data_IF_487898672611
#
_entry.id   IF_487898672611
#
_cell.length_a   1.000
_cell.length_b   1.000
_cell.length_c   1.000
_cell.angle_alpha   90.00
_cell.angle_beta   90.00
_cell.angle_gamma   90.00
#
_symmetry.space_group_name_H-M   'P 1'
#
loop_
_entity.id
_entity.type
_entity.pdbx_description
1 polymer ?
#
# COMPACT_ATOMS: atom_id res chain seq x y z
N UNK A 1 73.29 -20.95 39.43
CA UNK A 1 72.15 -20.70 39.47
C UNK A 1 71.76 -19.67 38.90
N UNK A 2 72.17 -18.39 38.54
CA UNK A 2 71.84 -17.17 37.69
C UNK A 2 71.75 -18.46 35.92
N UNK A 3 71.90 -19.26 35.28
CA UNK A 3 72.33 -20.11 33.91
C UNK A 3 71.21 -20.75 33.96
N UNK A 4 70.22 -21.03 35.31
CA UNK A 4 68.82 -21.64 34.92
C UNK A 4 68.01 -21.02 35.36
N UNK A 5 68.09 -20.06 35.94
CA UNK A 5 66.80 -18.70 36.23
C UNK A 5 66.84 -18.15 34.49
N UNK A 6 67.88 -17.74 33.84
CA UNK A 6 67.62 -17.21 32.94
C UNK A 6 67.12 -17.86 31.52
N UNK A 7 67.60 -19.42 31.33
CA UNK A 7 66.30 -20.44 30.35
C UNK A 7 65.28 -20.37 31.07
N UNK A 8 64.76 -20.41 32.14
CA UNK A 8 63.53 -20.62 32.86
C UNK A 8 62.68 -19.49 32.12
N UNK A 9 63.37 -18.42 32.57
CA UNK A 9 62.55 -16.70 31.96
C UNK A 9 62.52 -17.11 30.54
N UNK A 10 63.57 -17.15 29.74
CA UNK A 10 63.43 -17.11 28.08
C UNK A 10 62.42 -18.32 27.08
N UNK A 11 62.25 -19.09 28.03
CA UNK A 11 61.22 -20.20 27.64
C UNK A 11 60.22 -20.04 28.01
N UNK A 12 59.94 -19.41 29.11
CA UNK A 12 58.03 -18.46 29.59
C UNK A 12 58.18 -17.73 28.59
N UNK A 13 59.15 -16.79 28.13
CA UNK A 13 58.59 -15.69 26.98
C UNK A 13 58.33 -16.25 26.13
N UNK A 14 59.33 -16.74 25.02
CA UNK A 14 58.69 -17.62 24.26
C UNK A 14 57.22 -18.71 23.74
N UNK A 15 56.55 -18.86 25.50
CA UNK A 15 55.95 -19.68 25.00
C UNK A 15 54.55 -18.81 25.17
N UNK A 16 54.67 -17.94 26.15
CA UNK A 16 53.54 -16.73 25.73
C UNK A 16 53.55 -16.18 25.00
N UNK A 17 54.79 -15.43 24.32
CA UNK A 17 55.08 -14.69 22.63
C UNK A 17 54.43 -15.49 21.78
N UNK A 18 53.88 -16.79 21.77
CA UNK A 18 53.77 -17.84 20.73
C UNK A 18 52.05 -17.85 20.89
N UNK A 19 51.45 -17.78 22.10
CA UNK A 19 50.40 -17.94 22.37
C UNK A 19 49.72 -16.70 22.23
N UNK A 20 49.82 -15.08 22.31
CA UNK A 20 49.84 -14.18 21.73
C UNK A 20 49.75 -13.99 20.11
N UNK A 21 50.67 -14.48 19.20
CA UNK A 21 50.63 -14.78 17.89
C UNK A 21 49.33 -15.67 17.54
N UNK A 22 48.99 -17.10 18.17
CA UNK A 22 48.19 -17.72 17.87
C UNK A 22 46.52 -17.12 18.33
N UNK A 23 46.31 -16.13 19.01
CA UNK A 23 45.27 -15.39 19.21
C UNK A 23 45.00 -14.28 18.01
N UNK A 24 46.63 -13.35 18.30
CA UNK A 24 46.23 -12.54 16.98
C UNK A 24 45.50 -13.04 15.53
N UNK A 25 46.35 -14.42 15.36
CA UNK A 25 46.11 -15.20 14.03
C UNK A 25 44.57 -15.18 14.02
N UNK A 26 43.67 -16.09 14.88
CA UNK A 26 42.10 -16.41 15.56
C UNK A 26 41.77 -15.07 14.86
N UNK A 27 41.99 -14.30 15.21
CA UNK A 27 41.16 -12.50 15.33
C UNK A 27 41.16 -12.04 13.77
N UNK A 28 41.84 -12.31 13.57
CA UNK A 28 42.29 -12.07 11.96
C UNK A 28 40.96 -12.67 10.84
N UNK A 29 40.90 -14.18 11.10
CA UNK A 29 40.21 -14.98 10.56
C UNK A 29 38.33 -14.64 10.77
N UNK A 30 38.55 -14.01 11.42
CA UNK A 30 36.99 -13.38 11.56
C UNK A 30 36.50 -11.97 11.32
N UNK A 31 37.67 -11.38 10.52
CA UNK A 31 37.40 -10.31 10.16
C UNK A 31 37.32 -9.87 8.50
N UNK A 32 36.74 -10.92 8.07
CA UNK A 32 36.47 -10.91 6.53
C UNK A 32 34.99 -11.34 6.01
N UNK A 33 33.67 -10.94 6.99
CA UNK A 33 32.96 -11.11 6.50
C UNK A 33 32.27 -9.65 5.71
N UNK A 34 32.95 -9.46 4.56
CA UNK A 34 32.24 -7.89 3.64
C UNK A 34 30.47 -8.09 3.80
N UNK A 35 30.14 -7.07 4.62
CA UNK A 35 28.50 -6.74 4.63
C UNK A 35 28.16 -6.66 3.13
N UNK A 36 27.89 -6.80 2.72
CA UNK A 36 26.91 -6.58 1.31
C UNK A 36 26.30 -5.99 1.81
N UNK A 37 25.96 -4.52 2.13
CA UNK A 37 25.13 -3.51 2.08
C UNK A 37 24.42 -3.33 0.58
N UNK A 38 23.86 -3.95 0.30
CA UNK A 38 23.17 -3.51 -0.75
C UNK A 38 22.34 -2.89 -0.46
N UNK A 39 22.65 -1.00 -0.89
CA UNK A 39 22.25 -0.33 -1.59
C UNK A 39 20.63 -0.50 -1.11
N UNK A 40 20.09 -0.92 -0.28
CA UNK A 40 18.39 -0.79 -0.53
C UNK A 40 17.85 0.38 -1.44
N UNK A 41 17.58 0.41 -2.50
CA UNK A 41 17.03 1.52 -3.53
C UNK A 41 16.10 2.32 -3.26
N UNK A 42 15.60 3.01 -2.75
CA UNK A 42 14.82 4.10 -2.16
C UNK A 42 13.47 3.96 -2.46
N UNK A 43 13.20 2.62 -3.35
CA UNK A 43 12.19 1.81 -4.11
C UNK A 43 11.25 1.00 -3.03
N UNK A 44 11.90 0.65 -1.82
CA UNK A 44 11.27 -0.66 -0.66
C UNK A 44 10.74 0.00 -0.16
N UNK A 45 10.09 0.91 0.28
CA UNK A 45 9.55 1.74 1.32
C UNK A 45 8.09 2.10 0.87
N UNK A 46 7.17 1.24 -0.46
CA UNK A 46 5.86 1.47 -0.62
C UNK A 46 5.31 0.56 0.54
N UNK A 47 4.65 0.16 1.23
CA UNK A 47 3.71 -0.45 2.14
C UNK A 47 2.62 -0.77 2.07
N UNK A 48 2.09 -1.07 0.66
CA UNK A 48 0.81 -1.07 -0.37
C UNK A 48 0.05 -2.01 0.15
N UNK A 49 0.50 -3.78 0.86
CA UNK A 49 -0.12 -4.37 0.67
C UNK A 49 -1.41 -4.18 1.82
N UNK A 50 -1.09 -3.49 2.93
CA UNK A 50 -2.45 -3.24 3.92
C UNK A 50 -4.05 -2.90 3.04
N UNK A 51 -3.95 -2.23 1.98
CA UNK A 51 -4.69 -1.35 0.93
C UNK A 51 -5.01 -2.64 -0.02
N UNK A 52 -4.21 -3.32 -0.80
CA UNK A 52 -4.78 -4.25 -1.47
C UNK A 52 -5.95 -5.44 -0.97
N UNK A 53 -6.81 -5.02 -2.13
CA UNK A 53 -8.47 -6.01 -1.55
C UNK A 53 -9.67 -5.60 -2.17
N UNK A 54 -10.05 -5.67 -1.46
CA UNK A 54 -12.00 -5.41 -1.89
C UNK A 54 -11.99 -4.87 -0.55
N UNK A 55 -12.86 -3.61 -0.20
CA UNK A 55 -13.49 -2.69 0.51
C UNK A 55 -15.03 -2.16 0.31
N UNK A 56 -15.81 -2.27 1.48
CA UNK A 56 -17.00 -2.30 0.91
C UNK A 56 -17.62 -1.03 2.07
N UNK A 57 -18.60 -0.40 1.87
CA UNK A 57 -19.48 0.80 2.61
C UNK A 57 -20.77 0.00 2.43
N UNK A 58 -21.41 -0.45 3.46
CA UNK A 58 -22.89 -0.81 3.32
C UNK A 58 -24.13 0.37 4.03
N UNK A 59 -24.82 0.83 2.86
CA UNK A 59 -25.96 1.53 3.70
C UNK A 59 -27.25 0.78 3.41
N UNK A 60 -27.64 0.92 4.28
CA UNK A 60 -29.31 -0.01 4.12
C UNK A 60 -28.92 -1.24 2.95
N UNK A 61 -29.53 -1.11 2.12
CA UNK A 61 -29.71 -2.15 0.46
C UNK A 61 -28.86 -2.14 -0.03
N UNK A 62 -27.81 -0.79 -0.26
CA UNK A 62 -26.87 -0.25 -0.97
C UNK A 62 -25.43 -0.57 -0.42
N UNK A 63 -24.78 -1.30 -1.34
CA UNK A 63 -23.30 -1.17 -1.12
C UNK A 63 -22.22 -0.86 -2.04
N UNK A 64 -21.70 0.20 -1.36
CA UNK A 64 -20.30 0.67 -2.38
C UNK A 64 -19.22 0.04 -2.29
N UNK A 65 -18.82 -0.60 -2.97
CA UNK A 65 -17.73 -1.62 -3.29
C UNK A 65 -16.24 -1.01 -3.96
N UNK A 66 -15.25 -1.05 -3.19
CA UNK A 66 -14.17 -0.48 -3.79
C UNK A 66 -13.12 -1.77 -3.99
N UNK A 67 -12.33 -2.06 -5.26
CA UNK A 67 -11.23 -3.45 -5.33
C UNK A 67 -9.99 -2.33 -6.06
N UNK A 68 -8.65 -2.75 -4.58
CA UNK A 68 -7.51 -1.69 -5.02
C UNK A 68 -6.67 -2.91 -5.44
N UNK A 69 -5.50 -2.72 -6.03
CA UNK A 69 -4.44 -3.44 -6.29
C UNK A 69 -3.30 -3.04 -6.81
N UNK A 70 -2.30 -3.96 -6.66
CA UNK A 70 -1.32 -2.96 -6.81
C UNK A 70 -0.69 -3.38 -8.53
N UNK A 71 -0.58 -2.30 -9.18
CA UNK A 71 0.43 -2.20 -10.45
C UNK A 71 1.70 -1.31 -10.36
N UNK A 72 2.64 -1.80 -11.47
CA UNK A 72 4.12 -1.88 -10.96
C UNK A 72 4.16 -0.75 -9.80
N UNK A 73 4.30 -0.75 -8.39
CA UNK A 73 4.64 -0.23 -7.43
C UNK A 73 4.01 1.19 -6.99
N UNK A 74 2.45 1.18 -7.85
CA UNK A 74 1.01 1.80 -7.47
C UNK A 74 0.41 1.26 -6.75
N UNK A 75 -0.11 1.80 -6.49
CA UNK A 75 -1.93 1.36 -6.04
C UNK A 75 -3.04 1.93 -7.35
N UNK A 76 -4.04 0.82 -7.79
CA UNK A 76 -4.50 1.51 -8.91
C UNK A 76 -6.25 0.71 -7.78
N UNK A 77 -7.33 0.64 -8.61
CA UNK A 77 -8.35 0.52 -8.21
C UNK A 77 -9.99 1.42 -9.37
N UNK A 78 -11.04 0.53 -8.78
CA UNK A 78 -12.10 0.52 -9.57
C UNK A 78 -13.36 1.02 -8.25
N UNK A 79 -14.34 0.93 -8.40
CA UNK A 79 -15.54 0.90 -7.47
C UNK A 79 -16.74 0.82 -8.20
N UNK A 80 -18.03 0.30 -7.62
CA UNK A 80 -19.03 -0.45 -8.14
C UNK A 80 -20.31 0.08 -7.19
N UNK A 81 -21.52 0.75 -7.58
CA UNK A 81 -22.60 0.42 -6.80
C UNK A 81 -23.30 -0.65 -6.57
N UNK A 82 -23.63 -1.19 -5.80
CA UNK A 82 -24.34 -2.39 -5.56
C UNK A 82 -25.73 -2.52 -4.85
N UNK A 83 -27.09 -2.86 -5.26
CA UNK A 83 -28.12 -2.82 -4.51
C UNK A 83 -28.14 -4.62 -3.97
N UNK A 84 -28.93 -4.50 -2.74
CA UNK A 84 -28.96 -5.97 -2.06
C UNK A 84 -30.43 -6.45 -2.55
N UNK A 85 -31.07 -7.16 -3.04
CA UNK A 85 -32.23 -7.21 -2.79
C UNK A 85 -32.49 -8.88 -2.09
N UNK A 86 -33.37 -9.57 -1.27
CA UNK A 86 -33.21 -10.50 -0.39
C UNK A 86 -32.03 -11.40 -0.63
N UNK A 87 -30.96 -10.94 -0.29
CA UNK A 87 -29.44 -11.25 -0.48
C UNK A 87 -28.70 -11.43 -1.71
N UNK A 88 -29.21 -11.03 -3.08
CA UNK A 88 -29.13 -10.93 -4.50
C UNK A 88 -28.29 -9.87 -4.27
N UNK A 89 -27.29 -9.86 -4.71
CA UNK A 89 -26.67 -8.71 -5.24
C UNK A 89 -26.45 -8.36 -6.43
N UNK A 90 -27.00 -7.42 -6.92
CA UNK A 90 -26.96 -6.51 -8.40
C UNK A 90 -26.01 -5.39 -8.79
N UNK A 91 -25.29 -5.34 -9.87
CA UNK A 91 -24.53 -4.21 -9.46
C UNK A 91 -25.50 -2.95 -10.71
N UNK A 92 -25.74 -1.61 -9.96
CA UNK A 92 -26.70 -0.91 -10.45
C UNK A 92 -25.50 0.07 -11.22
N UNK A 93 -24.43 0.68 -10.67
CA UNK A 93 -23.30 1.84 -11.87
C UNK A 93 -22.08 0.47 -11.79
N UNK A 94 -20.86 0.84 -12.20
CA UNK A 94 -19.84 1.04 -12.16
C UNK A 94 -18.73 1.52 -12.70
N UNK A 95 -17.58 1.89 -12.10
CA UNK A 95 -16.91 2.74 -12.57
C UNK A 95 -15.65 2.63 -13.93
N UNK A 96 -15.92 1.12 -14.24
CA UNK A 96 -15.37 0.50 -15.11
C UNK A 96 -15.96 -0.24 -16.19
N UNK A 97 -15.76 0.31 -17.55
CA UNK A 97 -16.99 -0.50 -18.32
C UNK A 97 -15.77 -0.09 -19.75
N UNK A 98 -16.94 -0.66 -20.57
CA UNK A 98 -16.01 -0.86 -22.25
C UNK A 98 -16.63 0.65 -22.89
N UNK A 99 -15.66 1.26 -23.53
CA UNK A 99 -16.00 2.84 -23.98
C UNK A 99 -17.06 2.06 -25.23
N UNK A 100 -18.49 3.25 -24.89
CA UNK A 100 -19.54 2.93 -25.81
C UNK A 100 -18.98 2.37 -27.48
N UNK A 101 -19.45 1.66 -28.31
CA UNK A 101 -18.75 1.69 -29.80
C UNK A 101 -17.35 1.19 -29.81
N UNK A 102 -16.64 0.90 -29.19
CA UNK A 102 -15.30 0.66 -29.06
C UNK A 102 -15.26 -1.03 -27.97
N UNK A 103 -14.14 -1.28 -27.99
CA UNK A 103 -13.19 -2.50 -28.00
C UNK A 103 -11.80 -1.92 -26.84
N UNK A 104 -12.77 -0.62 -26.27
CA UNK A 104 -11.11 0.16 -25.68
C UNK A 104 -12.20 0.08 -24.22
N UNK A 105 -11.44 -0.31 -23.17
CA UNK A 105 -11.60 -0.53 -21.70
C UNK A 105 -10.93 1.16 -21.14
N UNK A 106 -12.16 1.35 -20.11
CA UNK A 106 -11.61 2.73 -19.70
C UNK A 106 -10.85 2.76 -18.75
N UNK A 107 -10.48 1.58 -18.22
CA UNK A 107 -9.37 2.00 -17.32
C UNK A 107 -9.75 1.77 -15.64
N UNK A 108 -8.23 2.28 -14.80
CA UNK A 108 -8.55 2.47 -13.39
C UNK A 108 -9.12 3.55 -13.28
N UNK A 109 -9.85 4.08 -12.15
CA UNK A 109 -10.30 5.43 -12.20
C UNK A 109 -9.92 5.80 -10.26
N UNK A 110 -8.78 4.63 -9.72
CA UNK A 110 -8.08 4.85 -8.61
C UNK A 110 -6.59 5.04 -9.24
N UNK A 111 -5.99 6.08 -8.56
CA UNK A 111 -4.54 6.31 -8.93
C UNK A 111 -3.81 6.60 -7.38
N UNK A 112 -2.90 5.59 -6.88
CA UNK A 112 -1.97 6.60 -5.94
C UNK A 112 -1.11 5.65 -5.13
N UNK A 113 -0.95 5.66 -3.78
CA UNK A 113 0.10 4.53 -2.81
C UNK A 113 0.22 5.20 -1.76
N UNK A 114 0.94 4.43 -0.70
CA UNK A 114 1.41 4.86 0.66
C UNK A 114 2.95 4.80 1.20
N UNK A 115 3.20 5.78 1.91
CA UNK A 115 4.57 5.57 2.18
C UNK A 115 4.68 4.60 3.55
N UNK A 116 3.92 4.59 4.62
CA UNK A 116 3.97 4.19 5.69
C UNK A 116 3.12 2.32 6.17
N UNK A 117 2.61 2.09 5.04
CA UNK A 117 0.98 1.08 5.18
C UNK A 117 -0.63 1.26 6.12
N UNK A 118 -0.22 2.55 6.58
CA UNK A 118 -1.70 3.01 7.18
C UNK A 118 -2.13 4.29 6.52
N UNK A 119 -1.80 5.46 5.43
CA UNK A 119 -2.27 6.14 4.89
C UNK A 119 -2.19 6.05 3.72
N UNK A 120 -2.99 6.01 2.53
CA UNK A 120 -3.25 5.47 1.05
C UNK A 120 -4.00 7.16 0.58
N UNK A 121 -2.99 7.75 -0.05
CA UNK A 121 -3.39 8.68 -0.74
C UNK A 121 -3.71 8.67 -2.60
N UNK A 122 -4.64 9.18 -3.14
CA UNK A 122 -4.87 8.88 -4.71
C UNK A 122 -5.47 9.93 -4.98
N UNK A 123 -5.54 9.73 -6.51
CA UNK A 123 -6.62 10.24 -7.44
C UNK A 123 -7.56 9.84 -7.50
N UNK A 124 -9.14 9.88 -7.66
CA UNK A 124 -10.27 9.83 -8.35
C UNK A 124 -10.96 10.39 -9.62
N UNK A 125 -11.36 9.62 -10.24
CA UNK A 125 -12.28 9.79 -11.05
C UNK A 125 -13.45 9.17 -11.01
N UNK A 126 -14.71 10.27 -10.63
CA UNK A 126 -15.86 9.70 -10.15
C UNK A 126 -16.62 9.86 -11.50
N UNK A 127 -16.25 9.23 -12.84
CA UNK A 127 -17.43 8.64 -13.95
C UNK A 127 -18.44 8.33 -13.49
N UNK A 128 -19.60 7.95 -12.56
CA UNK A 128 -20.55 7.34 -12.16
C UNK A 128 -21.71 8.36 -11.96
N UNK A 129 -21.39 9.49 -12.54
CA UNK A 129 -22.39 10.65 -12.13
C UNK A 129 -23.82 10.51 -13.09
N UNK A 130 -24.69 10.39 -12.91
CA UNK A 130 -26.02 10.27 -13.75
C UNK A 130 -25.87 9.42 -14.35
N UNK A 131 -25.64 7.83 -13.58
CA UNK A 131 -25.22 6.77 -14.52
C UNK A 131 -26.60 6.03 -14.46
N UNK A 132 -27.60 6.26 -13.67
CA UNK A 132 -29.00 5.50 -14.01
C UNK A 132 -29.33 5.88 -15.63
N UNK A 133 -28.79 6.93 -16.34
CA UNK A 133 -29.53 7.69 -18.03
C UNK A 133 -28.60 6.83 -18.91
N UNK A 134 -27.32 5.74 -18.44
CA UNK A 134 -26.75 4.83 -19.11
C UNK A 134 -25.51 5.98 -19.41
N UNK A 135 -24.31 4.59 -19.97
CA UNK A 135 -22.92 5.48 -20.54
C UNK A 135 -23.05 7.00 -20.94
N UNK A 136 -24.20 7.27 -22.07
CA UNK A 136 -23.92 7.99 -23.09
C UNK A 136 -24.48 9.32 -22.25
N UNK A 137 -24.71 9.35 -21.00
CA UNK A 137 -25.36 10.88 -20.29
C UNK A 137 -23.98 10.65 -18.98
N UNK A 138 -23.38 9.68 -18.63
CA UNK A 138 -22.61 9.78 -17.23
C UNK A 138 -21.72 10.93 -17.20
N UNK A 139 -21.54 11.77 -16.13
CA UNK A 139 -20.75 13.09 -16.27
C UNK A 139 -19.12 12.61 -15.46
N UNK A 140 -18.15 13.26 -15.14
CA UNK A 140 -17.09 12.92 -14.74
C UNK A 140 -16.82 13.88 -13.34
N UNK A 141 -16.13 13.97 -12.41
CA UNK A 141 -15.56 14.75 -12.08
C UNK A 141 -14.40 14.06 -10.85
N UNK A 142 -13.17 14.95 -11.24
CA UNK A 142 -11.43 14.55 -10.33
C UNK A 142 -11.99 15.12 -9.14
N UNK A 143 -10.79 14.20 -8.70
CA UNK A 143 -10.84 14.55 -6.82
C UNK A 143 -9.76 13.78 -6.79
N UNK A 144 -9.53 13.44 -5.27
CA UNK A 144 -8.05 13.18 -4.42
C UNK A 144 -8.73 12.33 -3.34
N UNK A 145 -8.99 10.94 -2.73
CA UNK A 145 -9.34 10.25 -1.95
C UNK A 145 -8.17 9.98 -0.93
N UNK A 146 -8.70 9.68 0.09
CA UNK A 146 -7.52 8.84 0.86
C UNK A 146 -8.21 7.61 1.98
N UNK A 147 -7.79 6.46 2.28
CA UNK A 147 -7.88 5.43 2.78
C UNK A 147 -6.93 5.33 4.00
N UNK A 148 -7.65 5.76 5.19
CA UNK A 148 -6.80 5.19 6.37
C UNK A 148 -6.99 4.08 7.54
N UNK A 149 -6.09 3.30 7.26
CA UNK A 149 -6.56 1.81 7.77
C UNK A 149 -6.84 2.39 9.69
N UNK A 150 -7.72 1.90 10.13
CA UNK A 150 -7.84 1.92 11.42
C UNK A 150 -7.19 0.44 12.57
N UNK A 151 -6.52 0.77 13.84
CA UNK A 151 -6.55 -0.22 14.18
C UNK A 151 -7.44 -1.14 14.46
N UNK A 152 -7.42 -2.27 14.51
CA UNK A 152 -8.36 -3.91 14.49
C UNK A 152 -8.05 -4.17 15.87
N UNK A 153 -8.79 -5.21 16.64
CA UNK A 153 -8.40 -6.06 17.67
C UNK A 153 -8.20 -7.60 16.53
N UNK A 154 -7.47 -8.38 17.35
CA UNK A 154 -7.43 -9.74 16.86
C UNK A 154 -7.93 -10.40 16.70
N UNK A 155 -8.86 -10.76 15.29
CA UNK A 155 -9.96 -11.57 14.93
C UNK A 155 -11.28 -10.79 14.08
N UNK A 156 -11.02 -9.33 14.43
CA UNK A 156 -12.30 -8.15 14.05
C UNK A 156 -12.15 -8.01 12.62
N UNK A 157 -12.88 -7.75 11.72
CA UNK A 157 -12.62 -7.09 10.38
C UNK A 157 -11.91 -6.53 10.26
N UNK A 158 -10.77 -5.87 9.12
CA UNK A 158 -10.01 -4.63 9.07
C UNK A 158 -10.75 -3.55 8.51
N UNK A 159 -11.31 -2.16 9.08
CA UNK A 159 -11.58 -1.31 8.94
C UNK A 159 -11.03 -0.18 8.77
N UNK A 160 -11.37 0.89 7.50
CA UNK A 160 -10.47 2.07 7.47
C UNK A 160 -11.70 3.13 6.84
N UNK A 161 -10.98 4.67 7.39
CA UNK A 161 -11.74 5.65 7.21
C UNK A 161 -11.37 6.07 5.42
N UNK A 162 -12.82 6.20 4.61
CA UNK A 162 -12.73 6.63 3.31
C UNK A 162 -13.04 8.07 3.31
N UNK A 163 -12.18 8.55 2.51
CA UNK A 163 -12.75 10.34 2.33
C UNK A 163 -12.75 10.72 1.03
N UNK A 164 -13.22 11.70 -0.06
CA UNK A 164 -13.20 11.79 -1.34
C UNK A 164 -13.13 13.54 -0.82
N UNK A 165 -12.88 14.13 -1.53
CA UNK A 165 -12.55 15.76 -1.92
C UNK A 165 -12.28 15.74 -3.31
N UNK A 166 -13.07 16.70 -4.00
CA UNK A 166 -12.98 17.24 -5.38
C UNK A 166 -11.92 18.43 -5.12
N UNK A 167 -11.11 18.63 -6.32
CA UNK A 167 -10.06 19.26 -6.98
C UNK A 167 -10.87 20.80 -7.06
N UNK A 168 -9.84 21.76 -6.06
CA UNK A 168 -10.10 23.20 -6.50
C UNK A 168 -9.39 23.26 -7.91
N UNK A 169 -10.70 24.42 -8.90
CA UNK A 169 -10.09 24.70 -9.74
C UNK A 169 -10.87 25.73 -10.87
N UNK A 170 -11.08 26.39 -11.73
CA UNK A 170 -11.60 27.05 -13.03
C UNK A 170 -12.44 25.49 -13.41
N UNK A 171 -14.08 25.76 -13.41
CA UNK A 171 -15.02 25.21 -13.96
C UNK A 171 -15.89 25.70 -14.60
N UNK A 172 -16.44 24.97 -16.05
CA UNK A 172 -16.92 25.44 -16.86
C UNK A 172 -18.81 24.97 -16.36
N UNK A 173 -19.58 25.97 -17.08
CA UNK A 173 -21.27 26.30 -16.34
C UNK A 173 -21.67 24.24 -17.11
N UNK A 174 -22.14 23.89 -15.78
CA UNK A 174 -22.53 22.41 -16.30
C UNK A 174 -21.82 21.42 -15.59
N UNK A 175 -20.79 21.57 -15.20
CA UNK A 175 -19.59 20.33 -14.42
C UNK A 175 -19.87 20.30 -13.43
N UNK A 176 -20.29 18.91 -12.78
CA UNK A 176 -20.47 18.45 -11.42
C UNK A 176 -19.94 19.08 -10.36
N UNK A 177 -20.51 19.17 -9.39
CA UNK A 177 -20.20 19.65 -8.05
C UNK A 177 -20.18 18.50 -6.90
N UNK A 178 -20.47 17.91 -6.97
CA UNK A 178 -20.69 16.67 -5.82
C UNK A 178 -20.19 15.30 -6.51
N UNK A 179 -19.44 14.58 -5.94
CA UNK A 179 -19.06 13.15 -5.91
C UNK A 179 -20.96 12.52 -5.87
N UNK A 180 -21.01 11.20 -6.94
CA UNK A 180 -21.66 9.95 -6.57
C UNK A 180 -21.24 9.25 -5.35
N UNK A 181 -20.04 9.57 -5.66
CA UNK A 181 -19.23 8.33 -4.40
C UNK A 181 -19.09 8.85 -3.00
N UNK A 182 -19.56 8.14 -2.12
CA UNK A 182 -19.84 8.51 -0.68
C UNK A 182 -18.96 8.96 0.00
N UNK A 183 -18.28 9.58 1.01
CA UNK A 183 -17.42 10.57 1.55
C UNK A 183 -17.46 10.26 3.22
N UNK A 184 -16.47 10.30 4.04
CA UNK A 184 -16.46 9.93 5.02
C UNK A 184 -17.32 8.86 6.03
N UNK A 185 -16.91 8.09 5.18
CA UNK A 185 -17.24 6.60 5.91
C UNK A 185 -16.43 5.82 6.43
N UNK A 186 -16.68 4.67 6.89
CA UNK A 186 -15.96 3.85 7.38
C UNK A 186 -16.39 1.97 6.46
N UNK A 187 -15.08 2.07 6.09
CA UNK A 187 -15.52 0.59 5.13
C UNK A 187 -15.11 -0.27 5.82
N UNK A 188 -14.94 -1.50 5.13
CA UNK A 188 -14.81 -2.73 5.56
C UNK A 188 -13.99 -3.50 4.74
N UNK A 189 -12.74 -4.14 5.43
CA UNK A 189 -11.91 -5.00 4.38
C UNK A 189 -12.93 -6.66 4.03
N UNK A 190 -12.81 -6.69 3.09
CA UNK A 190 -13.56 -8.20 3.05
C UNK A 190 -12.22 -9.31 2.61
N UNK A 191 -12.83 -10.19 3.40
CA UNK A 191 -11.56 -11.77 3.26
C UNK A 191 -11.90 -12.18 2.04
#
# INVERSE_FOLDING_TARGET
MESLIEKILVTKILHIMKNILYTLAILLLFSCKSQNLSAQSRYTMNNLTPFIGTWEYQNGNEIFRVSIYEDNLYLKGDYWFIEVNNGVETIICESNYNIPNTNIYNGYVIFGGSLDGIKMGAQIDDNTIDCENGLDARKGVDGTFGLTIQSGCLGCPITAEWKVSIIRGMRTVGEPREFSIPTDVIMTKMN
#
